data_IF_326888483847
#
_entry.id   IF_326888483847
#
_cell.length_a   1.000
_cell.length_b   1.000
_cell.length_c   1.000
_cell.angle_alpha   90.00
_cell.angle_beta   90.00
_cell.angle_gamma   90.00
#
_symmetry.space_group_name_H-M   'P 1'
#
loop_
_entity.id
_entity.type
_entity.pdbx_description
1 polymer ?
#
# COMPACT_ATOMS: atom_id res chain seq x y z
N UNK A 1 -58.37 -44.71 -12.55
CA UNK A 1 -57.95 -43.57 -12.75
C UNK A 1 -56.49 -43.82 -11.41
N UNK A 2 -55.33 -43.42 -11.70
CA UNK A 2 -54.08 -43.56 -11.45
C UNK A 2 -53.94 -42.97 -9.86
N UNK A 3 -53.74 -44.25 -8.88
CA UNK A 3 -53.66 -44.62 -7.48
C UNK A 3 -51.86 -44.00 -7.50
N UNK A 4 -51.39 -43.19 -7.59
CA UNK A 4 -50.06 -42.36 -7.42
C UNK A 4 -49.13 -43.01 -5.57
N UNK A 5 -48.64 -43.68 -6.13
CA UNK A 5 -48.08 -43.80 -4.36
C UNK A 5 -47.18 -42.91 -4.37
N UNK A 6 -47.71 -42.27 -3.00
CA UNK A 6 -47.44 -41.19 -2.20
C UNK A 6 -45.84 -41.08 -1.68
N UNK A 7 -45.10 -42.28 -1.63
CA UNK A 7 -43.84 -42.73 -1.44
C UNK A 7 -42.85 -42.32 -3.35
N UNK A 8 -43.37 -42.20 -4.00
CA UNK A 8 -43.15 -42.03 -5.43
C UNK A 8 -42.69 -40.54 -5.35
N UNK A 9 -44.00 -39.61 -5.22
CA UNK A 9 -44.12 -37.78 -4.94
C UNK A 9 -42.96 -37.95 -4.06
N UNK A 10 -42.98 -38.16 -3.27
CA UNK A 10 -41.91 -37.94 -1.47
C UNK A 10 -40.12 -38.01 -1.93
N UNK A 11 -40.10 -39.34 -2.88
CA UNK A 11 -38.62 -39.62 -3.16
C UNK A 11 -38.18 -38.48 -4.77
N UNK A 12 -38.70 -38.48 -5.61
CA UNK A 12 -38.72 -37.48 -6.62
C UNK A 12 -38.61 -35.78 -6.08
N UNK A 13 -39.36 -35.61 -4.79
CA UNK A 13 -38.90 -34.08 -4.33
C UNK A 13 -37.79 -34.30 -3.44
N UNK A 14 -37.49 -35.20 -2.89
CA UNK A 14 -36.34 -35.19 -2.26
C UNK A 14 -34.89 -35.62 -3.22
N UNK A 15 -34.86 -35.75 -4.07
CA UNK A 15 -34.72 -36.09 -5.59
C UNK A 15 -33.45 -34.88 -6.08
N UNK A 16 -34.68 -34.05 -6.38
CA UNK A 16 -34.91 -33.16 -6.95
C UNK A 16 -33.76 -31.73 -5.86
N UNK A 17 -34.47 -31.95 -4.88
CA UNK A 17 -33.45 -30.62 -3.99
C UNK A 17 -32.50 -30.76 -3.07
N UNK A 18 -32.28 -32.20 -3.50
CA UNK A 18 -30.74 -32.37 -3.26
C UNK A 18 -29.92 -32.18 -4.60
N UNK A 19 -30.30 -32.33 -5.92
CA UNK A 19 -30.30 -31.89 -7.40
C UNK A 19 -29.49 -30.69 -6.88
N UNK A 20 -30.43 -29.36 -6.44
CA UNK A 20 -30.30 -28.38 -6.38
C UNK A 20 -29.18 -27.90 -5.47
N UNK A 21 -29.28 -27.97 -4.65
CA UNK A 21 -28.44 -27.96 -3.57
C UNK A 21 -27.33 -28.30 -3.57
N UNK A 22 -26.89 -29.28 -4.26
CA UNK A 22 -25.44 -29.57 -4.87
C UNK A 22 -24.80 -28.99 -6.41
N UNK A 23 -25.87 -28.64 -6.76
CA UNK A 23 -25.49 -27.86 -8.02
C UNK A 23 -25.22 -26.31 -7.40
N UNK A 24 -26.11 -25.74 -6.87
CA UNK A 24 -25.83 -24.64 -6.16
C UNK A 24 -24.30 -24.69 -5.38
N UNK A 25 -24.07 -25.52 -4.69
CA UNK A 25 -22.71 -25.44 -4.16
C UNK A 25 -21.12 -25.25 -4.78
N UNK A 26 -21.38 -26.28 -6.21
CA UNK A 26 -20.99 -26.73 -7.13
C UNK A 26 -20.44 -25.13 -7.69
N UNK A 27 -21.23 -24.42 -8.16
CA UNK A 27 -21.24 -23.25 -9.00
C UNK A 27 -20.53 -22.15 -8.34
N UNK A 28 -20.91 -21.72 -6.57
CA UNK A 28 -20.11 -20.98 -5.87
C UNK A 28 -18.97 -21.75 -5.55
N UNK A 29 -18.51 -22.86 -5.64
CA UNK A 29 -17.14 -23.33 -5.36
C UNK A 29 -16.02 -22.96 -6.48
N UNK A 30 -16.50 -23.08 -7.69
CA UNK A 30 -16.02 -22.52 -8.95
C UNK A 30 -15.77 -21.17 -8.76
N UNK A 31 -16.77 -20.23 -8.84
CA UNK A 31 -16.94 -18.60 -8.55
C UNK A 31 -15.40 -18.40 -7.23
N UNK A 32 -15.65 -19.05 -6.01
CA UNK A 32 -15.01 -18.55 -5.25
C UNK A 32 -13.27 -18.78 -5.39
N UNK A 33 -13.41 -19.98 -6.42
CA UNK A 33 -12.21 -19.94 -6.82
C UNK A 33 -11.47 -19.36 -7.94
N UNK A 34 -12.23 -19.09 -8.56
CA UNK A 34 -11.66 -17.83 -9.58
C UNK A 34 -11.65 -16.66 -9.00
N UNK A 35 -12.79 -15.65 -8.51
CA UNK A 35 -12.64 -14.56 -7.20
C UNK A 35 -11.26 -14.76 -6.36
N UNK A 36 -10.97 -15.45 -5.55
CA UNK A 36 -9.72 -15.63 -4.10
C UNK A 36 -8.15 -15.07 -5.28
N UNK A 37 -8.24 -15.47 -6.45
CA UNK A 37 -6.56 -14.73 -6.95
C UNK A 37 -7.19 -13.57 -7.81
N UNK A 38 -8.28 -12.96 -7.96
CA UNK A 38 -8.18 -11.59 -8.19
C UNK A 38 -8.85 -10.26 -7.04
N UNK A 39 -9.51 -11.16 -6.30
CA UNK A 39 -9.34 -10.12 -5.38
C UNK A 39 -8.14 -9.77 -4.45
N UNK A 40 -7.27 -10.87 -4.31
CA UNK A 40 -5.85 -11.13 -3.83
C UNK A 40 -4.85 -9.76 -4.62
N UNK A 41 -5.12 -10.01 -5.73
CA UNK A 41 -4.33 -8.59 -6.81
C UNK A 41 -5.22 -7.74 -6.61
N UNK A 42 -6.45 -7.54 -6.66
CA UNK A 42 -6.91 -5.91 -6.29
C UNK A 42 -6.57 -5.65 -4.99
N UNK A 43 -6.40 -5.77 -4.02
CA UNK A 43 -6.35 -5.67 -2.41
C UNK A 43 -4.87 -5.55 -2.35
N UNK A 44 -3.51 -5.81 -3.62
CA UNK A 44 -2.49 -5.48 -3.83
C UNK A 44 -2.57 -4.24 -4.03
N UNK A 45 -2.87 -4.00 -5.57
CA UNK A 45 -3.54 -2.52 -6.49
C UNK A 45 -3.97 -1.44 -5.31
N UNK A 46 -4.57 -1.64 -4.44
CA UNK A 46 -5.61 -0.65 -3.27
C UNK A 46 -3.94 -0.29 -2.63
N UNK A 47 -3.49 -1.60 -2.05
CA UNK A 47 -2.05 -1.17 -1.16
C UNK A 47 -1.59 -0.29 -1.90
N UNK A 48 -0.76 -0.39 -3.08
CA UNK A 48 0.02 0.09 -4.16
C UNK A 48 -0.69 2.02 -4.21
N UNK A 49 -1.96 1.96 -4.32
CA UNK A 49 -2.01 3.28 -4.77
C UNK A 49 -2.26 4.08 -3.36
N UNK A 50 -3.07 2.92 -2.18
CA UNK A 50 -2.84 4.03 -0.42
C UNK A 50 -1.48 4.00 -0.50
N UNK A 51 -0.11 3.22 -0.64
CA UNK A 51 1.03 3.77 -0.28
C UNK A 51 1.51 4.75 -1.25
N UNK A 52 1.39 5.35 -2.69
CA UNK A 52 1.50 6.54 -2.97
C UNK A 52 0.62 7.66 -2.33
N UNK A 53 -0.71 7.84 -2.38
CA UNK A 53 -1.47 8.59 -1.47
C UNK A 53 -0.90 9.29 0.00
N UNK A 54 0.18 8.55 0.34
CA UNK A 54 0.30 8.54 1.80
C UNK A 54 1.91 9.30 1.59
N UNK A 55 2.52 8.68 0.46
CA UNK A 55 4.17 9.38 0.23
C UNK A 55 3.33 11.02 -0.35
N UNK A 56 2.60 11.28 -1.00
CA UNK A 56 1.52 12.71 -1.17
C UNK A 56 1.56 13.39 -0.12
N UNK A 57 1.41 12.64 0.92
CA UNK A 57 0.34 13.60 2.28
C UNK A 57 1.63 13.60 2.86
N UNK A 58 2.90 13.01 2.75
CA UNK A 58 4.48 13.44 3.71
C UNK A 58 4.67 14.58 2.77
N UNK A 59 4.82 14.35 1.11
CA UNK A 59 5.15 15.56 0.45
C UNK A 59 4.57 17.04 0.58
N UNK A 60 3.44 17.11 1.09
CA UNK A 60 2.81 18.32 1.42
C UNK A 60 3.53 18.29 2.82
N UNK A 61 3.36 17.05 4.06
CA UNK A 61 4.45 17.82 5.22
C UNK A 61 5.29 17.91 5.14
N UNK A 62 6.25 17.84 4.30
CA UNK A 62 7.86 18.30 4.32
C UNK A 62 7.79 19.62 3.79
N UNK A 63 6.64 19.98 2.83
CA UNK A 63 6.70 21.34 2.89
C UNK A 63 6.05 22.14 3.42
N UNK A 64 5.09 21.88 4.63
CA UNK A 64 4.71 22.44 5.69
C UNK A 64 5.88 22.57 6.49
N UNK A 65 6.59 21.68 7.00
CA UNK A 65 7.70 21.95 7.88
C UNK A 65 8.90 22.54 7.06
N UNK A 66 9.15 22.38 5.73
CA UNK A 66 10.41 23.17 5.66
C UNK A 66 10.03 24.81 5.64
N UNK A 67 8.35 25.44 5.49
CA UNK A 67 7.83 26.55 5.49
C UNK A 67 8.52 27.08 7.15
N UNK A 68 7.85 26.09 8.07
CA UNK A 68 8.31 26.40 9.47
C UNK A 68 9.57 26.41 9.66
N UNK A 69 10.70 25.88 9.16
CA UNK A 69 12.19 25.61 9.51
C UNK A 69 13.04 26.31 8.59
N UNK A 70 12.98 28.04 8.17
CA UNK A 70 14.34 28.37 7.17
C UNK A 70 13.81 27.29 6.52
N UNK A 71 13.05 26.88 5.65
CA UNK A 71 13.31 26.16 4.28
C UNK A 71 13.53 25.12 4.60
N UNK A 72 14.40 24.50 5.55
CA UNK A 72 15.41 23.13 5.81
C UNK A 72 14.16 21.85 5.71
N UNK A 73 15.37 20.63 5.01
CA UNK A 73 14.63 19.62 5.36
C UNK A 73 15.06 19.33 6.65
N UNK A 74 14.10 18.39 6.74
CA UNK A 74 13.91 17.72 8.63
C UNK A 74 15.78 16.71 8.52
N UNK A 75 15.82 16.68 10.17
CA UNK A 75 16.75 16.04 10.06
C UNK A 75 17.30 14.29 9.88
N UNK A 76 17.73 14.04 9.21
CA UNK A 76 16.80 12.35 8.70
C UNK A 76 17.23 11.43 9.88
N UNK A 77 17.76 11.66 11.41
CA UNK A 77 17.25 10.96 12.46
C UNK A 77 16.09 10.99 12.88
N UNK A 78 15.19 12.41 12.80
CA UNK A 78 13.84 12.47 13.48
C UNK A 78 13.26 12.71 12.60
N UNK A 79 13.34 11.96 11.13
CA UNK A 79 12.11 12.91 9.85
C UNK A 79 10.48 12.72 10.18
N UNK A 80 10.50 11.30 10.81
CA UNK A 80 8.80 10.51 11.23
C UNK A 80 8.24 12.04 12.19
N UNK A 81 8.86 12.30 13.21
CA UNK A 81 8.98 12.89 14.30
C UNK A 81 8.73 14.59 13.58
N UNK A 82 9.52 15.06 13.03
CA UNK A 82 9.66 16.12 12.67
C UNK A 82 8.80 16.86 11.56
N UNK A 83 7.85 15.83 10.57
CA UNK A 83 6.83 15.64 10.20
C UNK A 83 5.39 15.41 10.58
N UNK A 84 5.55 14.72 11.65
CA UNK A 84 3.88 14.28 12.45
C UNK A 84 3.07 15.38 12.84
N UNK A 85 3.82 16.03 13.22
CA UNK A 85 2.42 17.59 13.15
C UNK A 85 1.80 17.80 11.79
N UNK A 86 2.49 18.03 10.75
CA UNK A 86 1.56 18.18 9.60
C UNK A 86 0.76 17.22 8.96
N UNK A 87 0.91 15.96 9.74
CA UNK A 87 0.18 15.15 8.84
C UNK A 87 -1.02 14.64 9.42
N UNK A 88 -2.38 14.66 8.88
CA UNK A 88 -3.82 14.66 9.62
C UNK A 88 -4.07 13.07 10.29
N UNK A 89 -3.21 12.01 9.61
CA UNK A 89 -3.28 10.50 10.39
C UNK A 89 -2.21 9.83 10.26
N UNK A 90 -1.20 10.59 11.30
CA UNK A 90 0.74 10.08 11.22
C UNK A 90 0.67 8.43 11.34
N UNK A 91 -0.82 8.09 12.01
CA UNK A 91 -0.05 6.50 12.25
C UNK A 91 -0.65 5.76 11.34
N UNK A 92 -1.21 6.38 9.96
CA UNK A 92 -1.36 5.34 8.75
C UNK A 92 -0.95 5.98 7.68
N UNK A 93 -0.45 7.04 7.88
CA UNK A 93 0.46 7.69 5.97
C UNK A 93 1.72 7.55 6.56
N UNK A 94 2.52 7.32 7.63
CA UNK A 94 4.17 6.79 8.40
C UNK A 94 4.04 5.30 7.52
N UNK A 95 3.16 4.71 7.41
CA UNK A 95 3.01 2.76 7.48
C UNK A 95 2.86 2.55 5.86
N UNK A 96 3.57 1.79 5.38
CA UNK A 96 3.34 1.26 3.99
C UNK A 96 1.94 0.25 4.23
N UNK A 97 1.43 0.22 3.47
CA UNK A 97 0.14 -0.88 3.80
C UNK A 97 0.81 -1.98 3.32
N UNK A 98 1.84 -2.66 2.72
CA UNK A 98 2.19 -3.72 2.28
C UNK A 98 3.65 -4.15 3.19
N UNK A 99 3.35 -3.37 4.16
CA UNK A 99 4.42 -4.25 5.46
C UNK A 99 3.47 -4.79 6.18
N UNK A 100 3.97 -5.21 7.37
CA UNK A 100 3.18 -5.49 8.80
C UNK A 100 2.84 -4.60 9.53
N UNK A 101 1.60 -4.47 9.84
CA UNK A 101 0.89 -3.27 10.38
C UNK A 101 1.32 -2.33 11.27
N UNK A 102 2.65 -3.14 12.10
CA UNK A 102 3.40 -2.47 13.22
C UNK A 102 4.79 -2.07 12.74
N UNK A 103 5.36 -2.54 11.50
CA UNK A 103 5.94 -1.57 10.63
C UNK A 103 5.68 -0.36 10.08
N UNK A 104 6.87 0.63 9.64
CA UNK A 104 6.16 1.88 8.61
C UNK A 104 6.96 1.79 7.50
N UNK A 105 7.84 1.10 6.78
CA UNK A 105 8.08 0.65 5.61
C UNK A 105 8.72 1.64 4.38
N UNK A 106 9.12 2.74 5.11
CA UNK A 106 9.18 4.01 4.26
C UNK A 106 10.91 4.29 4.79
N UNK A 107 11.93 4.81 4.13
CA UNK A 107 12.83 5.49 4.66
C UNK A 107 13.31 6.76 3.83
N UNK A 108 14.15 7.92 4.47
CA UNK A 108 14.40 9.47 4.49
C UNK A 108 15.72 9.29 3.71
N UNK A 109 15.51 9.75 2.37
CA UNK A 109 16.84 10.09 2.18
C UNK A 109 18.50 11.02 2.81
N UNK A 110 19.21 10.30 3.34
CA UNK A 110 19.82 10.84 4.39
C UNK A 110 20.76 12.12 4.06
N UNK A 111 21.12 12.14 2.65
CA UNK A 111 21.59 12.82 1.96
C UNK A 111 20.94 14.03 2.15
N UNK A 112 19.72 14.35 2.05
CA UNK A 112 18.84 15.42 1.74
C UNK A 112 18.67 15.97 3.21
N UNK A 113 19.40 15.35 4.64
CA UNK A 113 18.73 15.76 6.11
C UNK A 113 19.53 17.04 5.74
N UNK A 114 18.71 18.10 6.36
CA UNK A 114 19.04 19.87 6.61
C UNK A 114 19.49 20.36 5.71
N UNK A 115 19.47 19.84 4.03
CA UNK A 115 19.19 20.92 3.00
C UNK A 115 18.25 21.79 2.42
N UNK A 116 18.81 22.88 2.25
CA UNK A 116 17.44 23.66 1.80
C UNK A 116 16.63 22.94 0.79
N UNK A 117 15.22 23.03 1.57
CA UNK A 117 14.33 22.25 0.44
C UNK A 117 13.91 22.72 -1.25
N UNK A 118 13.68 24.46 -1.02
CA UNK A 118 14.06 24.94 -2.43
C UNK A 118 15.15 24.92 -3.34
N UNK A 119 16.19 24.83 -2.66
CA UNK A 119 17.42 24.54 -3.70
C UNK A 119 17.44 23.35 -4.10
N UNK A 120 17.21 22.27 -2.77
CA UNK A 120 16.91 20.78 -3.73
C UNK A 120 16.01 20.60 -4.51
N UNK A 121 14.79 21.16 -4.71
CA UNK A 121 13.61 21.20 -5.58
C UNK A 121 14.23 21.81 -6.78
N UNK A 122 15.50 22.43 -6.65
CA UNK A 122 15.84 23.14 -8.11
C UNK A 122 17.37 22.48 -9.07
N UNK A 123 17.61 21.75 -7.68
CA UNK A 123 19.34 21.05 -8.28
C UNK A 123 18.93 19.69 -8.47
N UNK A 124 18.19 19.31 -7.69
CA UNK A 124 18.45 17.68 -7.47
C UNK A 124 16.70 17.27 -7.29
N UNK A 125 15.71 17.77 -8.57
CA UNK A 125 13.80 17.41 -8.54
C UNK A 125 13.78 15.83 -8.42
N UNK A 126 14.95 14.95 -8.81
CA UNK A 126 13.98 13.78 -9.10
C UNK A 126 15.06 12.64 -8.15
N UNK A 127 15.31 13.33 -7.02
CA UNK A 127 16.26 12.82 -6.08
C UNK A 127 14.92 12.16 -5.26
N UNK A 128 14.86 10.76 -5.01
CA UNK A 128 13.87 10.16 -3.60
C UNK A 128 14.22 11.04 -2.60
N UNK A 129 12.98 11.43 -2.16
CA UNK A 129 12.88 12.12 -0.66
C UNK A 129 12.35 11.12 0.45
N UNK A 130 11.44 10.23 0.12
CA UNK A 130 10.89 9.63 0.50
C UNK A 130 10.78 8.21 -0.09
N UNK A 131 11.17 7.33 0.15
CA UNK A 131 11.79 5.74 -0.53
C UNK A 131 10.67 5.09 0.29
N UNK A 132 10.01 3.97 -0.66
CA UNK A 132 9.83 2.26 0.13
C UNK A 132 11.52 2.14 0.50
N UNK A 133 10.91 1.39 1.82
CA UNK A 133 12.45 0.55 2.25
C UNK A 133 12.14 -0.82 3.07
N UNK A 134 13.29 -1.73 3.04
CA UNK A 134 13.34 -2.86 4.10
C UNK A 134 13.69 -2.50 5.27
N UNK A 135 14.17 -1.37 5.50
CA UNK A 135 14.28 -0.58 6.60
C UNK A 135 12.92 -0.83 7.55
N UNK A 136 12.53 -1.33 8.53
CA UNK A 136 11.13 -1.32 9.05
C UNK A 136 11.03 0.00 9.63
N UNK A 137 11.97 0.58 10.49
CA UNK A 137 12.06 0.68 11.66
C UNK A 137 11.53 1.86 11.87
N UNK A 138 10.97 2.69 12.86
CA UNK A 138 10.77 4.51 13.13
C UNK A 138 11.81 4.92 12.29
N UNK A 139 11.60 6.55 11.53
CA UNK A 139 12.63 7.07 11.29
C UNK A 139 13.81 6.43 10.26
N UNK A 140 13.67 5.52 9.94
CA UNK A 140 14.12 4.63 8.97
C UNK A 140 15.20 5.58 7.62
N UNK A 141 16.40 5.87 7.44
CA UNK A 141 16.88 6.70 6.96
C UNK A 141 18.68 6.53 6.36
N UNK A 142 18.85 6.32 5.12
CA UNK A 142 20.14 5.80 4.32
C UNK A 142 20.45 6.29 3.22
N UNK A 143 21.15 6.64 2.06
CA UNK A 143 21.47 7.08 0.60
C UNK A 143 20.56 6.95 0.09
N UNK A 144 19.58 5.65 -0.12
CA UNK A 144 18.90 5.27 -0.83
C UNK A 144 19.31 4.02 -1.60
N UNK A 145 19.50 3.07 -0.06
CA UNK A 145 20.65 1.61 -0.53
C UNK A 145 19.56 0.75 -0.05
N UNK A 146 18.43 1.11 0.86
CA UNK A 146 17.41 0.46 1.21
C UNK A 146 15.99 -0.52 0.33
N UNK A 147 15.78 0.41 -1.02
CA UNK A 147 14.80 -0.01 -1.87
C UNK A 147 14.73 -1.65 -1.75
N UNK A 148 13.23 -2.25 -1.70
CA UNK A 148 13.10 -3.55 -2.22
C UNK A 148 13.42 -3.92 -3.18
N UNK A 149 14.37 -5.03 -2.84
CA UNK A 149 14.95 -6.30 -3.92
C UNK A 149 14.64 -7.52 -4.21
N UNK A 150 13.43 -8.11 -4.09
CA UNK A 150 12.43 -7.78 -5.51
C UNK A 150 11.46 -6.23 -4.85
N UNK A 151 10.92 -5.52 -5.71
CA UNK A 151 10.56 -4.51 -5.47
C UNK A 151 8.78 -4.69 -4.56
N UNK A 152 8.50 -4.23 -3.91
CA UNK A 152 7.50 -4.85 -2.83
C UNK A 152 5.96 -4.43 -3.50
N UNK A 153 5.46 -3.44 -4.35
CA UNK A 153 4.41 -3.71 -4.87
C UNK A 153 4.24 -3.96 -6.21
N UNK A 154 2.81 -4.55 -6.75
CA UNK A 154 2.28 -5.44 -7.51
C UNK A 154 2.69 -4.44 -9.03
N UNK A 155 2.85 -5.07 -10.26
CA UNK A 155 3.77 -4.51 -11.09
C UNK A 155 5.49 -4.37 -11.14
N UNK A 156 6.21 -5.07 -10.12
CA UNK A 156 7.42 -4.91 -9.97
C UNK A 156 8.18 -3.42 -9.84
N UNK A 157 7.16 -2.67 -9.03
CA UNK A 157 7.98 -1.61 -8.77
C UNK A 157 7.90 -0.96 -6.34
N UNK A 158 8.96 -0.28 -6.85
CA UNK A 158 8.98 0.11 -5.65
C UNK A 158 8.17 1.56 -5.98
N UNK A 159 7.65 2.38 -4.56
CA UNK A 159 7.51 3.94 -5.08
C UNK A 159 8.51 5.13 -4.24
N UNK A 160 8.45 5.92 -4.39
CA UNK A 160 9.28 7.16 -3.80
C UNK A 160 8.59 8.56 -4.22
N UNK A 161 8.62 9.32 -2.91
CA UNK A 161 8.28 10.81 -2.88
C UNK A 161 9.19 11.61 -3.57
N UNK A 162 9.66 12.43 -4.67
CA UNK A 162 10.70 12.89 -4.98
C UNK A 162 10.91 14.13 -4.33
N UNK A 163 12.08 14.91 -4.25
CA UNK A 163 12.46 16.25 -4.01
C UNK A 163 11.30 17.49 -4.58
N UNK A 164 11.33 17.24 -5.58
CA UNK A 164 10.20 17.90 -6.43
C UNK A 164 9.13 18.08 -6.00
N UNK A 165 8.08 17.27 -5.18
CA UNK A 165 6.76 16.87 -4.46
C UNK A 165 6.16 15.83 -5.49
N UNK A 166 6.77 15.11 -6.60
CA UNK A 166 6.17 13.92 -7.01
C UNK A 166 5.90 12.66 -6.95
N UNK A 167 5.49 12.20 -6.98
CA UNK A 167 5.09 10.48 -6.65
C UNK A 167 5.34 9.66 -7.66
N UNK A 168 6.50 8.69 -7.91
CA UNK A 168 6.68 7.99 -8.58
C UNK A 168 6.87 6.58 -8.33
N UNK A 169 6.92 5.79 -9.27
CA UNK A 169 7.76 4.65 -9.42
C UNK A 169 8.99 4.45 -9.53
N UNK A 170 9.91 3.69 -8.65
CA UNK A 170 11.23 3.77 -9.22
C UNK A 170 11.91 2.38 -9.02
N UNK A 171 12.83 1.67 -9.69
CA UNK A 171 13.55 0.47 -9.93
C UNK A 171 14.28 0.44 -8.77
N UNK A 172 14.50 -0.69 -8.23
CA UNK A 172 15.47 -0.95 -7.18
C UNK A 172 16.57 -0.74 -6.89
#
# INVERSE_FOLDING_TARGET
MQNANPNRKLVIVLLIASAVVLGSCFVCAILGAVLSPVFAQAREKARATACMSNLRQMGSAFAMYAQDHRSQLPPASRWMDAITPYLPQPERTLRCPSVPAQSFGYAYNSQLSGMNYQNARVQKPDVPLVYDSVNLARNATDPVTSLPNPPRHLGNANHALLVDGTVQSVAP
#
